data_IF_613270905825
#
_entry.id   IF_613270905825
#
_cell.length_a   1.000
_cell.length_b   1.000
_cell.length_c   1.000
_cell.angle_alpha   90.00
_cell.angle_beta   90.00
_cell.angle_gamma   90.00
#
_symmetry.space_group_name_H-M   'P 1'
#
loop_
_entity.id
_entity.type
_entity.pdbx_description
1 polymer ?
#
# COMPACT_ATOMS: atom_id res chain seq x y z
N UNK A 1 -9.31 13.54 -79.66
CA UNK A 1 -9.77 14.24 -78.66
C UNK A 1 -10.78 13.24 -78.06
N UNK A 2 -10.72 12.26 -76.98
CA UNK A 2 -9.74 12.37 -75.36
C UNK A 2 -9.65 11.54 -75.31
N UNK A 3 -8.23 11.12 -74.42
CA UNK A 3 -7.83 10.20 -73.78
C UNK A 3 -8.00 10.24 -72.02
N UNK A 4 -8.43 9.72 -71.22
CA UNK A 4 -8.89 9.81 -70.14
C UNK A 4 -7.79 9.21 -69.49
N UNK A 5 -7.10 9.94 -68.68
CA UNK A 5 -6.39 9.43 -67.29
C UNK A 5 -7.00 9.14 -66.44
N UNK A 6 -6.77 8.17 -65.74
CA UNK A 6 -7.06 8.19 -64.30
C UNK A 6 -6.30 7.80 -63.62
N UNK A 7 -5.92 8.91 -62.65
CA UNK A 7 -4.84 9.18 -61.18
C UNK A 7 -5.80 8.28 -60.43
N UNK A 8 -5.00 7.19 -60.13
CA UNK A 8 -5.56 6.59 -58.62
C UNK A 8 -4.53 7.13 -57.62
N UNK A 9 -4.96 7.20 -56.19
CA UNK A 9 -4.14 7.89 -55.29
C UNK A 9 -3.47 6.52 -54.83
N UNK A 10 -2.32 6.81 -54.98
CA UNK A 10 -1.31 6.14 -54.10
C UNK A 10 -1.23 6.48 -52.42
N UNK A 11 -1.84 5.60 -51.77
CA UNK A 11 -2.25 5.00 -50.22
C UNK A 11 -0.44 4.83 -50.10
N UNK A 12 0.33 5.63 -49.51
CA UNK A 12 1.38 5.34 -48.87
C UNK A 12 0.92 4.76 -47.32
N UNK A 13 1.29 3.17 -47.15
CA UNK A 13 0.99 2.83 -45.91
C UNK A 13 2.25 3.21 -45.26
N UNK A 14 2.49 4.28 -44.51
CA UNK A 14 3.89 3.90 -43.67
C UNK A 14 3.49 2.71 -42.62
N UNK A 15 3.90 1.52 -42.70
CA UNK A 15 3.85 0.16 -41.82
C UNK A 15 4.81 0.73 -40.81
N UNK A 16 4.63 1.25 -39.57
CA UNK A 16 5.17 1.54 -38.45
C UNK A 16 6.10 0.10 -38.24
N UNK A 17 7.39 0.30 -38.63
CA UNK A 17 8.06 -1.19 -38.27
C UNK A 17 8.08 -1.14 -36.84
N UNK A 18 7.31 -1.98 -36.15
CA UNK A 18 7.79 -2.59 -34.80
C UNK A 18 9.25 -2.84 -34.36
N UNK A 19 9.58 -1.42 -33.90
CA UNK A 19 11.30 -1.99 -33.67
C UNK A 19 11.20 -3.40 -32.87
N UNK A 20 11.92 -4.51 -33.42
CA UNK A 20 12.06 -5.29 -32.92
C UNK A 20 13.00 -5.15 -31.58
N UNK A 21 12.46 -4.78 -30.75
CA UNK A 21 13.51 -4.47 -28.90
C UNK A 21 14.00 -6.33 -28.67
N UNK A 22 15.04 -6.20 -28.68
CA UNK A 22 15.57 -7.89 -27.88
C UNK A 22 15.47 -7.52 -26.69
N UNK A 23 14.69 -8.70 -26.00
CA UNK A 23 14.39 -8.60 -24.34
C UNK A 23 15.23 -8.22 -23.24
N UNK A 24 16.61 -8.84 -23.91
CA UNK A 24 17.59 -9.62 -22.77
C UNK A 24 19.20 -8.45 -22.80
N UNK A 25 18.63 -7.46 -23.79
CA UNK A 25 19.68 -6.25 -23.79
C UNK A 25 19.29 -5.35 -22.06
N UNK A 26 20.37 -5.76 -21.27
CA UNK A 26 20.37 -4.84 -19.95
C UNK A 26 21.04 -3.54 -19.84
N UNK A 27 19.72 -2.51 -19.31
CA UNK A 27 20.18 -1.13 -19.39
C UNK A 27 21.56 -0.94 -18.85
N UNK A 28 22.24 0.40 -19.21
CA UNK A 28 23.83 0.36 -18.95
C UNK A 28 25.24 -0.17 -19.04
N UNK A 29 24.86 -1.43 -19.91
CA UNK A 29 25.55 -2.19 -20.57
C UNK A 29 26.17 -1.63 -21.85
N UNK A 30 27.05 -2.32 -22.00
CA UNK A 30 27.83 -1.63 -23.35
C UNK A 30 27.23 -2.39 -24.64
N UNK A 31 25.74 -3.02 -24.45
CA UNK A 31 25.28 -3.37 -25.38
C UNK A 31 23.85 -2.12 -25.63
N UNK A 32 23.36 -1.62 -24.45
CA UNK A 32 22.29 -0.78 -24.84
C UNK A 32 23.28 0.30 -25.33
N UNK A 33 24.18 0.80 -25.88
CA UNK A 33 25.04 2.25 -26.20
C UNK A 33 24.77 2.46 -27.59
N UNK A 34 23.53 3.30 -28.00
CA UNK A 34 22.89 3.39 -29.30
C UNK A 34 22.15 2.65 -29.39
N UNK A 35 21.73 1.52 -28.63
CA UNK A 35 20.46 1.07 -28.81
C UNK A 35 18.94 2.31 -28.69
N UNK A 36 18.07 1.83 -29.42
CA UNK A 36 17.12 2.12 -29.45
C UNK A 36 16.56 2.68 -28.29
N UNK A 37 16.42 3.94 -28.01
CA UNK A 37 15.95 4.36 -26.00
C UNK A 37 13.92 4.15 -25.74
N UNK A 38 13.42 3.12 -26.96
CA UNK A 38 12.09 3.02 -26.83
C UNK A 38 12.34 1.50 -26.67
N UNK A 39 13.09 0.57 -27.07
CA UNK A 39 13.86 -0.72 -26.61
C UNK A 39 14.84 -0.74 -25.79
N UNK A 40 15.40 -0.21 -24.86
CA UNK A 40 16.72 0.18 -23.40
C UNK A 40 16.50 1.29 -23.06
N UNK A 41 15.89 1.49 -21.53
CA UNK A 41 16.45 2.72 -20.74
C UNK A 41 17.55 3.10 -20.86
N UNK A 42 17.13 4.20 -21.35
CA UNK A 42 18.63 5.26 -21.18
C UNK A 42 19.14 5.67 -19.82
N UNK A 43 18.33 6.37 -19.20
CA UNK A 43 18.30 5.95 -17.51
C UNK A 43 17.99 4.53 -16.75
N UNK A 44 19.30 4.20 -16.73
CA UNK A 44 19.39 2.51 -17.05
C UNK A 44 18.92 1.71 -15.24
N UNK A 45 19.32 3.03 -14.34
CA UNK A 45 19.58 2.26 -13.11
C UNK A 45 18.36 2.49 -12.11
N UNK A 46 17.77 1.90 -11.66
CA UNK A 46 16.57 1.84 -10.95
C UNK A 46 16.64 1.35 -9.40
N UNK A 47 15.66 2.17 -8.68
CA UNK A 47 16.12 1.93 -7.15
C UNK A 47 15.02 1.70 -7.13
N UNK A 48 14.23 0.13 -6.74
CA UNK A 48 13.33 0.14 -6.59
C UNK A 48 12.97 -0.60 -4.90
N UNK A 49 12.06 0.19 -3.82
CA UNK A 49 12.15 0.52 -2.50
C UNK A 49 10.96 -1.00 -2.18
N UNK A 50 10.68 -1.19 -1.38
CA UNK A 50 9.77 -2.00 -0.82
C UNK A 50 9.83 -1.33 0.97
N UNK A 51 8.55 -1.05 1.64
CA UNK A 51 8.17 -0.58 2.54
C UNK A 51 8.08 -1.31 3.46
N UNK A 52 7.99 -1.75 4.58
CA UNK A 52 7.37 -2.63 5.67
C UNK A 52 5.79 -2.03 6.43
N UNK A 53 4.60 -2.44 5.92
CA UNK A 53 3.59 -1.72 6.80
C UNK A 53 3.52 -3.36 7.71
N UNK A 54 3.10 -2.69 9.11
CA UNK A 54 3.02 -3.86 10.18
C UNK A 54 1.76 -3.90 10.43
N UNK A 55 0.76 -2.78 10.25
CA UNK A 55 -0.78 -2.98 9.97
C UNK A 55 -1.84 -3.58 9.35
N UNK A 56 -0.47 -4.08 8.38
CA UNK A 56 -0.89 -4.77 7.01
C UNK A 56 -1.37 -6.14 7.40
N UNK A 57 -2.32 -7.08 7.22
CA UNK A 57 -2.22 -8.59 7.21
C UNK A 57 -1.37 -8.59 9.20
N UNK A 58 -1.63 -10.06 8.97
CA UNK A 58 -1.54 -10.88 10.17
C UNK A 58 -0.08 -10.77 10.83
N UNK A 59 0.88 -10.19 9.71
CA UNK A 59 1.94 -10.51 10.06
C UNK A 59 3.16 -9.38 9.79
N UNK A 60 2.23 -8.33 9.57
CA UNK A 60 2.86 -7.29 8.25
C UNK A 60 3.00 -7.55 7.05
N UNK A 61 3.18 -6.58 6.16
CA UNK A 61 3.78 -6.93 4.68
C UNK A 61 4.26 -6.09 4.14
N UNK A 62 5.16 -6.52 3.33
CA UNK A 62 6.01 -5.46 2.31
C UNK A 62 5.30 -5.11 1.29
N UNK A 63 5.08 -3.66 1.01
CA UNK A 63 4.17 -3.08 0.01
C UNK A 63 5.39 -2.08 -0.53
N UNK A 64 4.80 -2.22 -1.94
CA UNK A 64 5.57 -0.83 -2.84
C UNK A 64 5.57 0.43 -2.71
N UNK A 65 6.70 0.87 -2.40
CA UNK A 65 6.58 2.33 -1.66
C UNK A 65 7.16 3.48 -3.09
N UNK A 66 7.98 3.09 -3.66
CA UNK A 66 8.41 3.89 -4.69
C UNK A 66 9.75 2.84 -5.91
N UNK A 67 9.88 3.50 -6.80
CA UNK A 67 10.84 3.15 -7.84
C UNK A 67 11.66 4.80 -8.34
N UNK A 68 12.88 4.59 -8.29
CA UNK A 68 13.44 5.59 -8.50
C UNK A 68 14.10 5.57 -10.04
N UNK A 69 14.08 6.42 -10.76
CA UNK A 69 14.90 6.20 -11.98
C UNK A 69 16.39 7.14 -11.95
N UNK A 70 17.09 6.16 -12.32
CA UNK A 70 18.64 7.16 -12.16
C UNK A 70 19.43 7.05 -13.45
N UNK A 71 20.34 7.72 -14.09
CA UNK A 71 20.91 7.99 -14.65
C UNK A 71 21.74 6.93 -14.51
N UNK A 72 22.80 5.68 -15.63
CA UNK A 72 23.77 5.07 -15.35
C UNK A 72 25.06 5.04 -14.41
N UNK A 73 25.19 6.68 -14.54
CA UNK A 73 26.28 7.03 -13.10
C UNK A 73 25.54 7.32 -11.65
N UNK A 74 24.40 7.05 -11.27
CA UNK A 74 23.87 7.01 -10.03
C UNK A 74 22.99 8.73 -9.80
N UNK A 75 23.40 9.36 -10.78
CA UNK A 75 23.14 10.57 -11.11
C UNK A 75 20.95 11.03 -10.90
N UNK A 76 20.32 11.55 -11.04
CA UNK A 76 18.98 11.91 -11.26
C UNK A 76 18.83 11.97 -12.54
N UNK A 77 17.71 11.26 -13.48
CA UNK A 77 17.50 11.08 -14.50
C UNK A 77 17.32 12.73 -15.03
N UNK A 78 17.89 12.78 -16.17
CA UNK A 78 17.99 14.79 -16.15
C UNK A 78 16.58 14.48 -17.49
N UNK A 79 15.93 13.91 -18.11
CA UNK A 79 15.35 14.14 -19.31
C UNK A 79 14.02 13.39 -19.03
N UNK A 80 12.93 13.75 -18.82
CA UNK A 80 11.57 13.41 -18.99
C UNK A 80 10.80 12.54 -20.40
N UNK A 81 10.82 12.07 -21.08
CA UNK A 81 10.35 11.23 -22.01
C UNK A 81 8.71 11.40 -22.22
N UNK A 82 7.94 11.27 -21.48
CA UNK A 82 6.40 11.52 -20.97
C UNK A 82 5.94 12.75 -20.35
N UNK A 83 5.04 13.08 -21.08
CA UNK A 83 4.33 14.14 -20.52
C UNK A 83 3.73 13.52 -19.12
N UNK A 84 3.64 14.48 -17.99
CA UNK A 84 2.98 14.74 -16.71
C UNK A 84 1.07 13.69 -16.83
N UNK A 85 0.81 13.21 -15.70
CA UNK A 85 -0.35 12.24 -15.77
C UNK A 85 -0.95 12.86 -14.69
N UNK A 86 -2.62 13.21 -14.59
CA UNK A 86 -3.55 13.46 -13.59
C UNK A 86 -3.88 11.77 -13.10
N UNK A 87 -3.89 11.71 -11.40
CA UNK A 87 -4.95 10.43 -10.80
C UNK A 87 -5.79 9.91 -11.87
N UNK A 88 -6.67 11.12 -12.39
CA UNK A 88 -7.75 10.33 -13.40
C UNK A 88 -7.74 9.61 -14.93
N UNK A 89 -6.47 10.25 -15.23
CA UNK A 89 -5.79 9.62 -16.38
C UNK A 89 -4.93 8.56 -15.99
N UNK A 90 -4.56 8.57 -14.99
CA UNK A 90 -3.68 7.17 -14.77
C UNK A 90 -4.89 6.15 -14.80
N UNK A 91 -5.45 6.08 -13.88
CA UNK A 91 -6.64 5.79 -13.33
C UNK A 91 -7.89 4.81 -14.78
N UNK A 92 -7.93 6.05 -15.39
CA UNK A 92 -8.65 5.76 -16.62
C UNK A 92 -7.61 4.27 -17.12
N UNK A 93 -6.36 5.03 -18.03
CA UNK A 93 -5.52 4.40 -18.50
C UNK A 93 -5.54 2.43 -18.08
N UNK A 94 -5.19 2.60 -16.61
CA UNK A 94 -4.82 1.35 -15.97
C UNK A 94 -5.97 0.38 -15.95
N UNK A 95 -7.16 0.96 -15.46
CA UNK A 95 -8.72 0.39 -15.76
C UNK A 95 -8.93 -0.03 -17.36
N UNK A 96 -8.75 0.73 -18.23
CA UNK A 96 -8.76 0.09 -19.46
C UNK A 96 -7.49 -0.95 -19.81
N UNK A 97 -6.66 -1.33 -19.11
CA UNK A 97 -5.57 -2.16 -19.29
C UNK A 97 -6.09 -3.64 -19.01
N UNK A 98 -5.96 -4.28 -19.98
CA UNK A 98 -5.87 -5.88 -19.71
C UNK A 98 -4.47 -6.99 -18.90
N UNK A 99 -3.25 -5.52 -18.76
CA UNK A 99 -2.18 -6.41 -18.32
C UNK A 99 -1.77 -5.84 -17.10
N UNK A 100 -2.69 -4.97 -16.38
CA UNK A 100 -2.86 -4.67 -15.19
C UNK A 100 -3.95 -5.75 -14.51
N UNK A 101 -4.34 -6.33 -13.05
CA UNK A 101 -5.06 -6.24 -12.06
C UNK A 101 -4.81 -5.70 -11.48
N UNK A 102 -5.80 -4.57 -11.38
CA UNK A 102 -6.09 -3.22 -10.66
C UNK A 102 -6.29 -3.52 -9.15
N UNK A 103 -7.15 -4.55 -9.23
CA UNK A 103 -7.73 -4.74 -7.49
C UNK A 103 -6.35 -5.58 -6.77
N UNK A 104 -5.36 -6.31 -7.27
CA UNK A 104 -4.45 -6.61 -6.75
C UNK A 104 -3.11 -5.76 -7.00
N UNK A 105 -3.15 -5.07 -8.11
CA UNK A 105 -2.07 -4.17 -7.67
C UNK A 105 -2.45 -3.02 -6.85
N UNK A 106 -4.10 -2.92 -6.59
CA UNK A 106 -4.13 -1.86 -5.43
C UNK A 106 -3.71 -2.03 -3.93
N UNK A 107 -3.84 -3.54 -3.56
CA UNK A 107 -3.10 -3.91 -2.43
C UNK A 107 -1.65 -3.95 -2.19
N UNK A 108 -1.12 -4.07 -3.13
CA UNK A 108 0.20 -4.45 -3.37
C UNK A 108 1.54 -2.69 -3.00
N UNK A 109 0.63 -1.94 -3.20
CA UNK A 109 0.86 -0.24 -2.78
C UNK A 109 0.82 -0.36 -1.10
N UNK A 110 2.44 0.80 -0.95
CA UNK A 110 2.20 1.06 0.98
C UNK A 110 1.40 2.49 0.37
N UNK A 111 0.23 2.66 1.59
CA UNK A 111 -0.38 4.15 1.49
C UNK A 111 0.46 5.42 2.14
N UNK A 112 1.05 6.22 1.60
CA UNK A 112 1.79 7.65 2.48
C UNK A 112 0.61 7.90 2.95
N UNK A 113 -0.42 7.97 3.29
CA UNK A 113 -1.71 8.91 4.27
C UNK A 113 -2.91 8.08 3.78
N UNK A 114 -3.52 8.63 5.30
CA UNK A 114 -4.83 7.75 5.57
C UNK A 114 -5.87 8.32 4.53
N UNK A 115 -6.07 7.63 3.98
CA UNK A 115 -7.54 7.71 3.12
C UNK A 115 -7.27 8.67 1.31
N UNK A 116 -5.60 8.42 1.16
CA UNK A 116 -5.60 8.79 0.04
C UNK A 116 -5.49 7.44 -1.32
N UNK A 117 -6.40 7.93 -2.29
CA UNK A 117 -6.78 6.91 -3.56
C UNK A 117 -5.30 6.02 -3.78
N UNK A 118 -5.56 4.90 -4.47
CA UNK A 118 -4.11 4.03 -5.03
C UNK A 118 -3.28 5.23 -6.24
N UNK A 119 -4.63 5.60 -7.01
CA UNK A 119 -4.20 6.67 -8.48
C UNK A 119 -3.81 7.68 -7.76
N UNK A 120 -3.86 8.52 -6.55
CA UNK A 120 -2.73 9.68 -6.43
C UNK A 120 -1.49 8.96 -6.34
N UNK A 121 -1.27 7.90 -5.69
CA UNK A 121 0.08 6.94 -5.18
C UNK A 121 0.35 7.02 -6.56
N UNK A 122 -0.50 6.18 -7.15
CA UNK A 122 0.46 5.90 -8.67
C UNK A 122 0.76 7.47 -9.78
N UNK A 123 -0.07 8.40 -9.55
CA UNK A 123 0.02 9.45 -10.13
C UNK A 123 1.68 10.49 -9.73
N UNK A 124 1.44 10.34 -8.56
CA UNK A 124 3.63 10.78 -7.82
C UNK A 124 4.48 10.05 -8.31
N UNK A 125 4.47 8.55 -8.24
CA UNK A 125 5.15 7.66 -8.92
C UNK A 125 5.53 7.80 -10.71
N UNK A 126 4.68 8.00 -11.50
CA UNK A 126 4.41 7.51 -13.16
C UNK A 126 5.38 9.27 -13.03
N UNK A 127 5.23 10.28 -12.15
CA UNK A 127 4.95 11.87 -12.26
C UNK A 127 6.69 12.17 -11.95
N UNK A 128 7.01 10.93 -10.72
CA UNK A 128 8.83 11.66 -10.53
C UNK A 128 9.09 10.14 -11.24
N UNK A 129 9.33 9.37 -11.60
CA UNK A 129 9.73 7.74 -12.14
C UNK A 129 9.73 7.37 -13.61
N UNK A 130 8.05 6.76 -13.88
CA UNK A 130 7.59 6.46 -15.05
C UNK A 130 7.59 7.32 -15.79
N UNK A 131 7.75 8.49 -15.86
CA UNK A 131 8.18 9.88 -17.23
C UNK A 131 9.00 9.26 -17.85
N UNK A 132 10.47 9.59 -16.46
CA UNK A 132 11.75 9.25 -17.47
C UNK A 132 12.57 8.30 -18.05
N UNK A 133 11.49 7.14 -17.91
CA UNK A 133 11.46 5.52 -18.72
C UNK A 133 11.78 6.02 -19.92
N UNK A 134 12.58 5.90 -20.68
CA UNK A 134 13.00 6.24 -22.27
C UNK A 134 12.19 5.22 -22.45
N UNK A 135 11.82 3.83 -22.50
CA UNK A 135 11.06 2.90 -22.81
C UNK A 135 9.82 2.91 -23.40
N UNK A 136 9.03 4.27 -22.42
CA UNK A 136 7.66 4.08 -22.43
C UNK A 136 7.51 4.99 -23.53
N UNK A 137 7.87 5.07 -24.78
CA UNK A 137 7.30 6.31 -25.84
C UNK A 137 6.39 6.91 -26.52
N UNK A 138 5.54 6.26 -26.35
CA UNK A 138 3.93 6.22 -26.68
C UNK A 138 3.14 6.50 -25.47
N UNK A 139 3.80 6.84 -23.95
CA UNK A 139 3.30 7.46 -22.75
C UNK A 139 2.39 6.86 -21.80
N UNK A 140 1.92 5.39 -22.29
CA UNK A 140 1.25 4.46 -21.66
C UNK A 140 1.90 4.11 -20.33
N UNK A 141 1.08 4.26 -19.60
CA UNK A 141 1.46 4.02 -17.83
C UNK A 141 1.14 2.63 -17.72
N UNK A 142 0.69 1.72 -18.40
CA UNK A 142 -0.01 0.50 -17.63
C UNK A 142 1.10 -0.92 -17.46
N UNK A 143 2.13 -0.37 -19.02
CA UNK A 143 3.66 -1.17 -19.22
C UNK A 143 4.25 -0.77 -17.73
N UNK A 144 4.44 0.53 -17.67
CA UNK A 144 5.14 1.11 -16.07
C UNK A 144 4.80 -0.01 -14.98
N UNK A 145 2.99 0.46 -14.37
CA UNK A 145 2.84 -0.30 -13.32
C UNK A 145 3.10 -1.68 -13.66
N UNK A 146 2.55 -2.32 -14.71
CA UNK A 146 2.55 -4.16 -14.86
C UNK A 146 4.47 -4.63 -14.41
N UNK A 147 5.21 -3.88 -15.16
CA UNK A 147 6.22 -4.44 -14.59
C UNK A 147 7.31 -3.79 -13.01
N UNK A 148 6.56 -3.00 -13.00
CA UNK A 148 6.55 -2.73 -10.96
C UNK A 148 5.78 -3.43 -10.44
N UNK A 149 4.90 -3.45 -10.51
CA UNK A 149 4.13 -5.27 -9.59
C UNK A 149 4.87 -6.24 -10.36
N UNK A 150 5.20 -6.72 -11.10
CA UNK A 150 5.89 -7.70 -11.54
C UNK A 150 7.18 -8.40 -10.67
N UNK A 151 7.99 -6.89 -10.56
CA UNK A 151 9.03 -6.81 -10.03
C UNK A 151 8.91 -7.07 -8.64
N UNK A 152 7.75 -6.15 -8.00
CA UNK A 152 7.11 -6.69 -6.64
C UNK A 152 7.44 -8.33 -6.15
N UNK A 153 6.47 -9.11 -7.21
CA UNK A 153 6.31 -10.46 -7.01
C UNK A 153 7.51 -11.10 -7.32
N UNK A 154 8.12 -10.77 -7.75
CA UNK A 154 9.75 -11.25 -7.94
C UNK A 154 10.71 -11.04 -6.84
N UNK A 155 10.52 -10.51 -5.74
CA UNK A 155 11.38 -10.22 -4.63
C UNK A 155 10.52 -10.60 -3.29
N UNK A 156 10.30 -11.50 -2.95
CA UNK A 156 9.74 -11.77 -1.88
C UNK A 156 10.39 -11.60 -0.53
N UNK A 157 10.63 -10.48 0.03
CA UNK A 157 11.31 -10.05 1.23
C UNK A 157 10.43 -10.64 2.31
N UNK A 158 10.12 -10.84 3.13
CA UNK A 158 9.26 -11.70 3.97
C UNK A 158 9.60 -12.82 4.17
N UNK A 159 9.45 -13.36 3.02
CA UNK A 159 10.19 -15.02 3.02
C UNK A 159 11.39 -15.25 3.15
N UNK A 160 12.62 -14.02 2.12
CA UNK A 160 13.67 -14.24 2.62
C UNK A 160 14.48 -13.38 4.24
N UNK A 161 13.91 -13.28 4.72
CA UNK A 161 14.01 -13.03 5.74
C UNK A 161 13.44 -13.96 6.99
N UNK A 162 12.41 -14.68 6.44
CA UNK A 162 11.98 -15.63 7.14
C UNK A 162 12.95 -17.23 6.89
N UNK A 163 13.53 -17.33 6.78
CA UNK A 163 14.02 -18.29 5.71
C UNK A 163 15.30 -18.48 6.72
N UNK A 164 16.08 -16.93 6.73
CA UNK A 164 17.39 -16.77 7.98
C UNK A 164 17.24 -16.39 9.48
N UNK A 165 15.36 -16.90 9.62
CA UNK A 165 15.28 -16.94 11.31
C UNK A 165 15.04 -15.49 11.36
N UNK A 166 14.81 -14.32 10.68
CA UNK A 166 14.07 -12.86 10.71
C UNK A 166 13.07 -12.88 10.27
N UNK A 167 11.96 -12.74 11.76
CA UNK A 167 10.63 -12.48 11.52
C UNK A 167 10.80 -10.98 12.45
N UNK A 168 9.08 -10.22 12.44
CA UNK A 168 9.00 -9.89 12.77
C UNK A 168 8.86 -9.77 14.83
N UNK A 169 9.43 -8.61 15.43
CA UNK A 169 9.45 -9.67 17.08
C UNK A 169 9.45 -8.03 18.05
N UNK A 170 8.60 -8.01 19.03
CA UNK A 170 9.03 -7.22 20.18
C UNK A 170 10.08 -7.03 21.02
N UNK A 171 10.58 -8.40 20.79
CA UNK A 171 11.66 -8.71 22.52
C UNK A 171 13.25 -9.35 21.60
N UNK A 172 13.41 -9.24 20.30
CA UNK A 172 14.58 -9.47 19.30
C UNK A 172 14.81 -8.26 18.17
N UNK A 173 16.37 -8.36 18.25
CA UNK A 173 16.75 -7.29 17.43
C UNK A 173 17.80 -7.81 16.70
N UNK A 174 18.32 -7.17 15.52
CA UNK A 174 18.61 -7.97 14.10
C UNK A 174 20.11 -7.12 14.05
N UNK A 175 21.21 -7.85 13.78
CA UNK A 175 22.93 -6.92 13.08
C UNK A 175 22.19 -6.81 11.46
N UNK A 176 22.56 -5.58 11.20
CA UNK A 176 22.86 -5.15 9.97
C UNK A 176 23.41 -6.61 9.41
N UNK A 177 24.61 -6.75 9.38
CA UNK A 177 24.72 -8.38 8.35
C UNK A 177 23.81 -9.62 8.23
N UNK A 178 23.30 -9.53 8.99
CA UNK A 178 21.98 -10.91 9.12
C UNK A 178 20.98 -10.12 7.97
N UNK A 179 20.45 -8.90 8.31
CA UNK A 179 19.58 -9.02 7.59
C UNK A 179 19.78 -8.53 5.94
N UNK A 180 21.29 -7.79 5.62
CA UNK A 180 21.89 -7.78 4.54
C UNK A 180 22.19 -8.45 3.61
N UNK A 181 22.89 -10.26 4.62
CA UNK A 181 22.80 -11.48 4.27
C UNK A 181 22.33 -12.27 3.58
N UNK A 182 20.67 -12.15 4.76
CA UNK A 182 19.33 -12.79 4.12
C UNK A 182 18.88 -12.32 2.68
N UNK A 183 18.92 -10.59 2.39
CA UNK A 183 18.46 -10.10 1.55
C UNK A 183 19.07 -9.72 0.35
N UNK A 184 20.57 -10.45 0.29
CA UNK A 184 21.57 -10.78 -0.70
C UNK A 184 20.76 -11.67 -1.66
N UNK A 185 19.93 -11.97 -1.64
CA UNK A 185 19.72 -13.10 -2.61
C UNK A 185 19.91 -12.31 -4.37
N UNK A 186 20.60 -14.20 -4.81
CA UNK A 186 20.55 -13.57 -6.69
C UNK A 186 21.65 -12.39 -7.05
N UNK A 187 22.30 -12.46 -5.88
CA UNK A 187 23.38 -10.95 -6.27
C UNK A 187 22.59 -9.38 -6.39
N UNK A 188 21.75 -9.43 -5.52
CA UNK A 188 21.16 -7.84 -4.97
C UNK A 188 22.04 -7.93 -3.86
N UNK A 189 21.92 -6.45 -4.08
CA UNK A 189 22.65 -5.27 -3.01
C UNK A 189 21.60 -4.40 -2.22
N UNK A 190 20.81 -5.38 -1.40
CA UNK A 190 20.16 -4.29 -0.84
C UNK A 190 20.20 -3.25 0.44
N UNK A 191 19.17 -2.32 0.00
CA UNK A 191 20.02 -0.71 1.09
C UNK A 191 18.84 -0.69 2.03
N UNK A 192 19.36 -0.59 3.27
CA UNK A 192 17.88 -1.08 4.38
C UNK A 192 17.95 0.55 4.95
N UNK A 193 16.57 0.89 5.07
CA UNK A 193 15.81 2.26 5.82
C UNK A 193 15.66 2.00 7.11
N UNK A 194 16.25 2.36 8.23
CA UNK A 194 15.61 2.37 9.28
C UNK A 194 15.27 3.93 9.55
N UNK A 195 14.06 4.20 10.61
CA UNK A 195 13.98 5.34 11.36
C UNK A 195 14.44 5.00 12.96
N UNK A 196 15.45 5.97 13.55
CA UNK A 196 16.41 5.46 14.43
C UNK A 196 16.98 4.06 14.34
N UNK A 197 15.99 2.65 14.95
CA UNK A 197 16.80 1.86 14.83
C UNK A 197 15.46 0.90 14.83
N UNK A 198 14.78 1.55 14.30
CA UNK A 198 13.34 0.40 13.13
C UNK A 198 13.26 0.62 12.37
N UNK A 199 13.85 -0.75 11.63
CA UNK A 199 13.53 -1.27 9.67
C UNK A 199 11.59 -0.41 9.32
N UNK A 200 12.51 0.22 8.15
CA UNK A 200 11.35 0.94 7.65
C UNK A 200 11.06 0.53 6.52
N UNK A 201 12.19 0.47 5.50
CA UNK A 201 12.33 0.04 4.13
C UNK A 201 13.39 -1.17 3.81
N UNK A 202 13.13 -1.34 2.24
CA UNK A 202 14.42 -1.70 1.74
C UNK A 202 14.77 -1.63 0.51
N UNK A 203 15.58 -1.13 -0.04
CA UNK A 203 16.01 -0.27 -1.51
C UNK A 203 16.87 -1.40 -2.31
N UNK A 204 16.54 -1.75 -3.47
CA UNK A 204 16.76 -2.48 -4.68
C UNK A 204 17.66 -1.96 -5.70
N UNK A 205 18.84 -1.90 -5.75
CA UNK A 205 19.15 -1.60 -6.91
C UNK A 205 19.37 -2.69 -8.19
N UNK A 206 18.45 -1.96 -9.33
CA UNK A 206 18.31 -2.48 -10.38
C UNK A 206 18.80 -1.93 -11.87
N UNK A 207 18.98 -2.93 -12.81
CA UNK A 207 19.07 -2.38 -14.58
C UNK A 207 18.02 -3.29 -14.94
N UNK A 208 17.59 -2.67 -16.03
CA UNK A 208 16.15 -3.04 -16.69
C UNK A 208 16.81 -3.83 -17.88
N UNK A 209 15.59 -4.58 -18.24
CA UNK A 209 15.95 -5.90 -19.52
C UNK A 209 14.91 -5.12 -20.63
N UNK A 210 15.58 -4.95 -21.93
CA UNK A 210 14.53 -4.33 -22.55
C UNK A 210 13.54 -3.11 -22.62
N UNK A 211 12.85 -3.62 -23.32
CA UNK A 211 11.17 -2.74 -23.01
C UNK A 211 10.79 -2.92 -21.81
N UNK A 212 11.32 -2.92 -20.51
CA UNK A 212 11.02 -3.66 -19.13
C UNK A 212 10.66 -5.23 -19.28
N UNK A 213 11.41 -5.62 -19.69
CA UNK A 213 10.77 -7.26 -19.86
C UNK A 213 11.09 -7.58 -18.52
N UNK A 214 12.27 -7.19 -17.58
CA UNK A 214 12.80 -7.99 -16.45
C UNK A 214 13.45 -6.77 -16.11
N UNK A 215 14.20 -7.23 -14.57
CA UNK A 215 15.40 -6.59 -13.59
C UNK A 215 16.56 -7.33 -13.36
N UNK A 216 17.12 -6.68 -13.50
CA UNK A 216 18.78 -7.63 -13.18
C UNK A 216 19.28 -6.79 -12.01
N UNK A 217 20.22 -7.66 -10.94
CA UNK A 217 20.77 -7.10 -9.40
C UNK A 217 22.03 -5.88 -10.41
N UNK A 218 21.95 -4.53 -9.55
CA UNK A 218 23.02 -3.85 -10.12
C UNK A 218 23.52 -3.20 -8.79
N UNK A 219 24.55 -2.53 -8.73
CA UNK A 219 25.19 -1.74 -7.35
C UNK A 219 25.48 -0.26 -7.66
N UNK A 220 25.36 0.55 -6.43
CA UNK A 220 25.06 2.24 -6.12
C UNK A 220 25.88 1.74 -5.05
N UNK A 221 26.62 3.18 -4.92
CA UNK A 221 27.33 3.64 -3.74
C UNK A 221 26.46 4.44 -2.84
N UNK A 222 25.69 3.45 -2.10
CA UNK A 222 24.62 4.26 -1.21
C UNK A 222 24.71 3.09 -0.35
N UNK A 223 24.37 3.95 0.98
CA UNK A 223 24.77 3.17 2.29
C UNK A 223 23.23 2.89 2.95
N UNK A 224 23.53 1.86 3.85
CA UNK A 224 21.86 1.39 4.71
C UNK A 224 21.80 2.58 5.70
N UNK A 225 20.74 3.28 6.35
CA UNK A 225 21.05 4.08 6.94
C UNK A 225 20.72 3.31 8.42
N UNK A 226 20.61 2.35 8.85
CA UNK A 226 20.66 1.50 9.78
C UNK A 226 22.12 1.58 10.85
N UNK A 227 21.73 1.31 12.13
CA UNK A 227 22.60 0.99 12.75
C UNK A 227 23.53 -0.55 12.51
N UNK A 228 24.64 -0.43 13.68
CA UNK A 228 25.34 -2.06 12.97
C UNK A 228 24.89 -3.00 13.42
N UNK A 229 23.48 -2.99 14.59
CA UNK A 229 23.44 -3.85 15.58
C UNK A 229 22.34 -3.16 16.29
N UNK A 230 21.29 -3.84 16.56
CA UNK A 230 19.81 -3.63 17.83
C UNK A 230 18.62 -3.42 16.92
N UNK A 231 18.89 -3.72 15.61
CA UNK A 231 17.59 -2.92 14.70
C UNK A 231 16.80 -4.11 14.96
N UNK A 232 15.67 -3.13 15.38
CA UNK A 232 14.09 -3.57 15.11
C UNK A 232 13.41 -3.97 14.22
N UNK A 233 12.89 -5.29 14.24
CA UNK A 233 11.84 -5.44 12.80
C UNK A 233 10.24 -5.71 13.43
N UNK A 234 9.15 -4.33 13.42
CA UNK A 234 8.82 -3.95 13.99
C UNK A 234 7.44 -5.23 14.19
N UNK A 235 6.90 -5.68 14.97
CA UNK A 235 5.97 -7.06 15.10
C UNK A 235 4.76 -6.16 14.00
N UNK A 236 3.75 -7.02 13.89
CA UNK A 236 2.01 -6.92 13.04
C UNK A 236 1.95 -5.56 14.42
N UNK A 237 0.57 -4.57 13.79
CA UNK A 237 0.07 -4.06 14.74
C UNK A 237 -1.37 -4.43 14.28
N UNK A 238 -1.42 -5.26 13.94
CA UNK A 238 -2.84 -6.49 13.47
C UNK A 238 -3.39 -6.73 14.80
N UNK A 239 -4.16 -5.94 15.99
CA UNK A 239 -4.43 -6.53 16.80
C UNK A 239 -5.19 -7.51 16.39
N UNK A 240 -4.73 -8.85 16.73
CA UNK A 240 -5.91 -10.11 16.82
C UNK A 240 -6.94 -9.93 18.22
N UNK A 241 -8.13 -9.67 17.78
CA UNK A 241 -8.70 -9.69 18.99
C UNK A 241 -8.66 -11.25 19.47
N UNK A 242 -8.16 -11.09 20.85
CA UNK A 242 -7.61 -12.54 21.47
C UNK A 242 -8.83 -13.32 21.41
N UNK A 243 -8.60 -14.20 20.52
CA UNK A 243 -9.91 -15.59 21.01
C UNK A 243 -9.08 -16.57 21.85
N UNK A 244 -8.66 -15.49 22.99
CA UNK A 244 -8.79 -16.75 24.34
C UNK A 244 -9.95 -16.10 24.89
N UNK A 245 -11.26 -17.36 24.30
CA UNK A 245 -12.30 -17.76 24.78
C UNK A 245 -11.52 -18.24 26.58
N UNK A 246 -11.32 -17.24 27.31
CA UNK A 246 -11.63 -17.74 28.90
C UNK A 246 -13.10 -17.79 29.02
N UNK A 247 -12.84 -19.51 28.93
CA UNK A 247 -14.20 -20.18 29.55
C UNK A 247 -14.01 -19.29 31.56
N UNK A 248 -14.62 -18.54 31.27
CA UNK A 248 -15.04 -18.10 32.67
C UNK A 248 -15.65 -19.39 33.83
N UNK A 249 -14.64 -19.77 34.58
CA UNK A 249 -14.97 -21.04 35.22
C UNK A 249 -16.08 -20.09 36.18
N UNK A 250 -17.46 -20.63 35.92
CA UNK A 250 -18.38 -20.09 36.89
C UNK A 250 -18.00 -20.10 38.50
N UNK A 251 -17.94 -19.23 39.01
CA UNK A 251 -17.52 -18.75 40.47
C UNK A 251 -18.55 -19.51 41.07
N UNK A 252 -18.34 -21.11 41.41
CA UNK A 252 -19.03 -21.68 42.33
C UNK A 252 -19.48 -21.19 43.68
N UNK A 253 -20.29 -19.91 43.55
CA UNK A 253 -20.92 -19.53 44.70
C UNK A 253 -21.39 -21.10 46.17
N UNK A 254 -20.80 -20.40 46.34
CA UNK A 254 -21.02 -22.21 47.80
C UNK A 254 -22.47 -21.61 48.13
N UNK A 255 -23.72 -22.22 48.17
CA UNK A 255 -25.13 -22.35 48.34
C UNK A 255 -25.18 -21.28 49.95
N UNK A 256 -25.82 -20.12 49.89
CA UNK A 256 -26.25 -19.34 51.47
C UNK A 256 -26.61 -21.05 52.27
N UNK A 257 -25.74 -20.70 53.40
CA UNK A 257 -25.83 -21.82 54.15
C UNK A 257 -26.74 -20.35 55.22
N UNK A 258 -28.27 -21.19 55.80
CA UNK A 258 -28.71 -20.01 56.81
C UNK A 258 -28.38 -19.87 58.00
N UNK A 259 -28.01 -18.26 57.91
CA UNK A 259 -27.42 -17.90 59.31
C UNK A 259 -28.57 -18.26 60.71
N UNK A 260 -28.48 -19.58 61.18
CA UNK A 260 -28.67 -19.56 62.26
C UNK A 260 -28.75 -18.69 63.61
N UNK A 261 -29.31 -17.24 63.62
CA UNK A 261 -29.34 -16.10 64.50
C UNK A 261 -30.77 -16.97 65.20
N UNK A 262 -29.38 -17.59 66.66
CA UNK A 262 -30.09 -18.16 67.74
C UNK A 262 -30.97 -16.91 68.79
N UNK A 263 -31.58 -15.90 68.17
CA UNK A 263 -31.85 -15.08 69.25
C UNK A 263 -32.71 -13.95 68.56
N UNK A 264 -33.93 -14.79 68.19
CA UNK A 264 -35.14 -14.24 67.74
C UNK A 264 -36.26 -13.64 68.29
N UNK A 265 -35.87 -12.31 69.12
CA UNK A 265 -36.87 -11.35 69.81
C UNK A 265 -37.84 -10.81 68.95
N UNK A 266 -38.56 -11.28 68.11
CA UNK A 266 -39.43 -10.73 67.13
C UNK A 266 -40.89 -10.53 68.32
N UNK A 267 -40.84 -8.77 68.17
CA UNK A 267 -42.63 -8.50 68.41
C UNK A 267 -42.68 -7.72 67.21
N UNK A 268 -43.79 -8.50 66.27
CA UNK A 268 -44.22 -7.91 65.46
C UNK A 268 -45.13 -6.59 65.24
N UNK A 269 -44.96 -6.34 64.93
CA UNK A 269 -46.45 -4.64 65.12
C UNK A 269 -47.22 -5.03 63.33
N UNK A 270 -48.35 -5.38 63.65
CA UNK A 270 -49.36 -5.37 62.32
C UNK A 270 -49.64 -3.69 61.81
N UNK A 271 -49.94 -4.06 60.69
CA UNK A 271 -50.66 -2.74 60.29
C UNK A 271 -51.46 -3.30 59.34
N UNK A 272 -52.83 -3.02 59.56
CA UNK A 272 -54.00 -3.86 58.86
C UNK A 272 -54.05 -3.60 57.42
N UNK A 273 -54.20 -4.40 56.49
CA UNK A 273 -54.37 -3.95 54.99
C UNK A 273 -56.01 -3.95 54.94
N UNK A 274 -56.71 -3.05 54.64
CA UNK A 274 -57.96 -2.67 54.21
C UNK A 274 -57.82 -2.71 52.43
N UNK A 275 -58.92 -3.26 52.12
CA UNK A 275 -59.32 -3.57 50.33
C UNK A 275 -59.17 -2.48 49.40
N UNK A 276 -59.23 -2.55 48.33
CA UNK A 276 -60.18 -2.03 47.25
C UNK A 276 -59.55 -1.06 46.36
N UNK A 277 -60.02 -1.18 45.44
CA UNK A 277 -60.25 -0.54 43.99
C UNK A 277 -59.42 0.49 43.20
N UNK A 278 -59.01 -0.15 42.21
CA UNK A 278 -59.03 0.44 40.85
C UNK A 278 -59.48 1.71 41.04
N UNK A 279 -58.80 2.84 40.06
CA UNK A 279 -58.57 4.19 38.78
C UNK A 279 -57.69 4.45 38.65
N UNK A 280 -57.50 3.96 37.54
CA UNK A 280 -56.64 4.63 36.14
C UNK A 280 -56.12 6.03 36.59
N UNK A 281 -55.16 6.48 36.30
CA UNK A 281 -54.20 7.51 36.51
C UNK A 281 -53.78 6.97 34.54
N UNK A 282 -53.48 7.49 33.63
CA UNK A 282 -53.64 7.62 32.29
C UNK A 282 -52.28 8.63 32.68
N UNK A 283 -50.78 8.29 31.73
CA UNK A 283 -49.96 8.97 31.77
C UNK A 283 -50.07 9.67 30.12
N UNK A 284 -50.11 11.55 30.85
CA UNK A 284 -50.21 12.28 29.64
C UNK A 284 -48.81 12.66 29.11
N UNK A 285 -49.19 11.96 27.46
CA UNK A 285 -48.10 12.70 26.89
C UNK A 285 -47.61 13.64 26.50
N UNK A 286 -46.48 14.58 26.74
CA UNK A 286 -46.11 15.53 25.85
C UNK A 286 -46.44 16.06 24.26
N UNK A 287 -47.40 16.99 24.30
CA UNK A 287 -47.36 17.37 22.94
C UNK A 287 -47.73 18.88 23.16
N UNK A 288 -46.36 20.03 22.87
CA UNK A 288 -46.35 21.00 22.47
C UNK A 288 -46.25 21.42 21.17
N UNK A 289 -47.04 22.44 20.92
CA UNK A 289 -47.49 22.57 19.39
C UNK A 289 -47.56 24.33 19.58
N UNK A 290 -46.54 24.83 18.52
CA UNK A 290 -46.33 26.36 18.42
C UNK A 290 -48.15 26.37 17.43
N UNK A 291 -48.61 28.10 17.54
CA UNK A 291 -48.08 29.07 16.98
C UNK A 291 -49.20 29.79 16.97
N UNK A 292 -49.10 31.42 17.53
CA UNK A 292 -49.67 32.30 16.83
C UNK A 292 -50.34 33.61 17.54
N UNK A 293 -49.85 34.90 17.38
CA UNK A 293 -49.75 36.03 16.93
C UNK A 293 -51.36 36.85 17.55
N UNK A 294 -51.31 38.05 17.75
CA UNK A 294 -50.70 39.28 17.22
C UNK A 294 -50.72 40.34 18.24
N UNK A 295 -50.52 41.34 17.94
CA UNK A 295 -50.22 43.10 17.95
C UNK A 295 -50.37 43.95 19.52
N UNK A 296 -50.15 45.29 19.38
CA UNK A 296 -49.62 45.83 18.11
C UNK A 296 -49.21 47.25 19.17
N UNK A 297 -48.47 48.31 18.88
CA UNK A 297 -48.03 49.94 18.57
C UNK A 297 -47.63 50.40 20.14
N UNK A 298 -46.67 51.33 20.01
CA UNK A 298 -46.24 52.39 19.30
C UNK A 298 -44.97 52.90 20.10
N UNK A 299 -43.96 53.31 20.21
CA UNK A 299 -43.31 54.71 19.96
C UNK A 299 -42.14 54.83 20.09
N UNK A 300 -41.18 55.65 18.80
CA UNK A 300 -41.01 56.48 18.53
C UNK A 300 -39.18 55.64 18.69
#
# INVERSE_FOLDING_TARGET
MLAALALLPLVSALASAAATCSPDVVSCSPEAKGADPCCVATAGLFVFTQRFEPEEGDGGAWSIDSLEVLECDGSPAKRAVSPRKTHEQIGSETHASKIIDTDAAERAWAQSEVGEGVEELWERSWNTAGRYVSTICDGDVAPFFAAVHDLHKGIPTAELLNDADISPSEDTTYALSDIVGALSHRGHQPILACDESTLVSVSWPLHAKGKLAGFVPASIDRKSSCPAEGIIYPPALAVYSTTTKYTFDPIHRPTMRPITLSHDASRQVKYDEEEEERKAKKLSFFKGKQKGSLGRKDEL
#
